data_IF_864495983697
#
_entry.id   IF_864495983697
#
_cell.length_a   1.000
_cell.length_b   1.000
_cell.length_c   1.000
_cell.angle_alpha   90.00
_cell.angle_beta   90.00
_cell.angle_gamma   90.00
#
_symmetry.space_group_name_H-M   'P 1'
#
loop_
_entity.id
_entity.type
_entity.pdbx_description
1 polymer ?
#
# COMPACT_ATOMS: atom_id res chain seq x y z
N UNK A 1 0.59 -10.99 16.50
CA UNK A 1 0.68 -11.60 16.81
C UNK A 1 -0.61 -11.54 17.38
N UNK A 2 -0.43 -12.64 16.88
CA UNK A 2 -1.09 -12.75 17.66
C UNK A 2 -1.37 -11.13 18.42
N UNK A 3 -0.03 -10.59 18.30
CA UNK A 3 0.34 -9.66 19.19
C UNK A 3 -0.67 -8.44 18.02
N UNK A 4 -0.62 -8.69 16.95
CA UNK A 4 -1.20 -7.51 16.43
C UNK A 4 -2.44 -7.26 16.95
N UNK A 5 -3.56 -8.11 17.44
CA UNK A 5 -4.45 -7.25 17.60
C UNK A 5 -4.78 -7.15 19.09
N UNK A 6 -3.54 -7.42 19.91
CA UNK A 6 -3.41 -6.63 21.35
C UNK A 6 -2.74 -5.21 21.03
N UNK A 7 -1.69 -5.05 20.09
CA UNK A 7 -0.88 -3.96 19.41
C UNK A 7 -2.19 -2.99 19.08
N UNK A 8 -2.82 -3.39 18.61
CA UNK A 8 -4.16 -2.23 17.80
C UNK A 8 -5.23 -1.98 19.05
N UNK A 9 -5.45 -2.93 20.07
CA UNK A 9 -5.50 -2.19 21.67
C UNK A 9 -4.88 -0.85 21.94
N UNK A 10 -3.84 -1.56 22.23
CA UNK A 10 -2.57 -0.31 22.67
C UNK A 10 -2.60 0.71 21.95
N UNK A 11 -2.85 0.65 20.87
CA UNK A 11 -2.94 2.11 19.74
C UNK A 11 -4.23 3.14 20.08
N UNK A 12 -5.40 2.19 19.81
CA UNK A 12 -6.65 2.93 20.38
C UNK A 12 -6.89 3.50 21.84
N UNK A 13 -5.87 2.93 22.68
CA UNK A 13 -5.76 3.40 24.26
C UNK A 13 -5.14 4.65 23.85
N UNK A 14 -4.30 4.83 22.94
CA UNK A 14 -3.32 6.07 22.99
C UNK A 14 -4.02 7.02 21.91
N UNK A 15 -4.09 7.66 21.57
CA UNK A 15 -5.36 8.51 20.16
C UNK A 15 -4.47 8.78 19.06
N UNK A 16 -3.21 9.28 19.57
CA UNK A 16 -1.86 10.00 18.90
C UNK A 16 -1.37 8.51 17.81
N UNK A 17 -1.13 7.54 18.48
CA UNK A 17 -0.53 6.24 17.63
C UNK A 17 -1.65 5.99 16.60
N UNK A 18 -2.73 5.98 17.23
CA UNK A 18 -3.85 5.58 15.85
C UNK A 18 -3.91 6.90 14.70
N UNK A 19 -3.69 7.81 14.69
CA UNK A 19 -3.34 8.86 13.45
C UNK A 19 -2.31 8.71 13.24
N UNK A 20 -0.99 8.71 13.82
CA UNK A 20 0.69 8.71 13.20
C UNK A 20 1.13 6.91 12.48
N UNK A 21 0.70 6.09 13.16
CA UNK A 21 0.86 4.89 12.53
C UNK A 21 0.54 4.71 11.29
N UNK A 22 -0.69 4.71 10.78
CA UNK A 22 -0.79 4.57 9.06
C UNK A 22 -0.19 5.64 8.09
N UNK A 23 0.55 6.63 8.78
CA UNK A 23 1.39 7.55 8.22
C UNK A 23 2.98 6.91 7.90
N UNK A 24 3.14 6.57 9.23
CA UNK A 24 4.49 6.11 9.06
C UNK A 24 4.60 4.66 8.54
N UNK A 25 3.49 4.01 8.49
CA UNK A 25 3.27 2.67 6.84
C UNK A 25 3.43 2.69 5.77
N UNK A 26 2.96 4.30 5.71
CA UNK A 26 2.65 4.45 4.19
C UNK A 26 4.51 5.24 4.18
N UNK A 27 5.01 5.82 5.29
CA UNK A 27 6.30 6.22 4.83
C UNK A 27 7.52 5.01 4.52
N UNK A 28 6.93 4.01 5.53
CA UNK A 28 8.08 2.98 5.61
C UNK A 28 8.09 2.24 4.32
N UNK A 29 6.54 2.10 3.42
CA UNK A 29 6.34 2.03 1.99
C UNK A 29 7.15 2.40 0.99
N UNK A 30 6.71 4.02 0.79
CA UNK A 30 7.47 4.92 0.17
C UNK A 30 8.90 4.50 -0.20
N UNK A 31 9.83 4.45 1.56
CA UNK A 31 11.08 4.45 1.77
C UNK A 31 11.65 2.84 0.86
N UNK A 32 10.24 2.21 1.09
CA UNK A 32 11.38 0.67 0.60
C UNK A 32 10.97 0.26 -0.98
N UNK A 33 9.90 1.16 -1.63
CA UNK A 33 10.14 1.71 -2.94
C UNK A 33 10.44 2.89 -3.59
N UNK A 34 11.69 3.08 -2.66
CA UNK A 34 12.20 4.47 -3.22
C UNK A 34 11.38 5.17 -3.88
N UNK A 35 10.48 5.36 -3.51
CA UNK A 35 9.34 6.58 -3.94
C UNK A 35 9.85 8.03 -3.05
N UNK A 36 9.06 9.42 -3.29
CA UNK A 36 8.72 10.49 -2.39
C UNK A 36 8.05 10.02 -1.13
N UNK A 37 8.46 10.88 -0.31
CA UNK A 37 8.06 10.00 0.93
C UNK A 37 6.31 10.64 1.31
N UNK A 38 5.74 9.45 1.99
CA UNK A 38 4.13 9.65 2.12
C UNK A 38 4.16 11.20 2.33
N UNK A 39 2.72 11.85 2.24
CA UNK A 39 2.12 12.83 2.68
C UNK A 39 0.59 12.44 3.58
N UNK A 40 0.59 11.26 3.25
CA UNK A 40 -0.74 10.79 3.94
C UNK A 40 -1.05 9.54 3.77
N UNK A 41 -1.94 8.49 4.57
CA UNK A 41 -1.67 7.16 4.70
C UNK A 41 -2.32 6.52 2.95
N UNK A 42 -2.73 7.11 2.14
CA UNK A 42 -2.74 6.84 0.70
C UNK A 42 -1.69 7.38 0.15
N UNK A 43 -1.43 5.87 -0.87
CA UNK A 43 -0.15 6.15 -1.50
C UNK A 43 -0.37 5.64 -3.07
N UNK A 44 0.00 6.76 -3.94
CA UNK A 44 -0.80 6.30 -5.33
C UNK A 44 0.86 6.00 -6.16
N UNK A 45 0.71 4.73 -7.24
CA UNK A 45 1.49 4.49 -7.93
C UNK A 45 1.51 4.68 -9.47
N UNK A 46 1.52 5.19 -10.01
CA UNK A 46 1.21 5.43 -11.52
C UNK A 46 2.17 4.36 -12.05
N UNK A 47 1.20 3.50 -13.07
CA UNK A 47 1.59 2.45 -13.94
C UNK A 47 1.57 3.05 -15.30
N UNK A 48 0.35 3.39 -15.41
CA UNK A 48 0.23 4.58 -16.97
C UNK A 48 -0.60 3.32 -17.32
N UNK A 49 -0.68 2.33 -17.62
CA UNK A 49 -1.41 1.11 -18.45
C UNK A 49 -2.35 0.21 -17.57
N UNK A 50 -3.62 0.66 -17.95
CA UNK A 50 -4.88 0.23 -16.86
C UNK A 50 -4.43 -1.30 -16.85
N UNK A 51 -4.42 -2.09 -17.87
CA UNK A 51 -4.22 -3.82 -17.79
C UNK A 51 -3.01 -3.73 -17.08
N UNK A 52 -2.14 -3.22 -16.65
CA UNK A 52 -1.09 -3.17 -15.89
C UNK A 52 -1.32 -3.04 -14.21
N UNK A 53 -2.35 -2.37 -14.49
CA UNK A 53 -2.78 -1.94 -12.95
C UNK A 53 -4.10 -3.16 -12.61
N UNK A 54 -4.58 -3.27 -13.24
CA UNK A 54 -5.25 -4.10 -12.88
C UNK A 54 -4.58 -5.69 -12.48
N UNK A 55 -4.29 -6.05 -13.63
CA UNK A 55 -3.10 -7.42 -13.29
C UNK A 55 -2.37 -7.60 -11.73
N UNK A 56 -2.19 -5.99 -12.09
CA UNK A 56 -0.83 -6.27 -10.34
C UNK A 56 -1.68 -6.16 -8.97
N UNK A 57 -2.98 -5.47 -9.01
CA UNK A 57 -3.68 -5.76 -8.45
C UNK A 57 -4.66 -6.69 -7.77
N UNK A 58 -5.01 -7.70 -9.00
CA UNK A 58 -5.27 -9.09 -8.65
C UNK A 58 -4.54 -10.00 -8.12
N UNK A 59 -3.05 -9.48 -8.65
CA UNK A 59 -2.18 -10.14 -7.95
C UNK A 59 -1.27 -10.01 -6.24
N UNK A 60 -1.86 -8.85 -6.25
CA UNK A 60 -1.48 -8.35 -4.79
C UNK A 60 -2.80 -8.52 -3.36
N UNK A 61 -3.98 -8.66 -4.45
CA UNK A 61 -5.20 -9.26 -3.85
C UNK A 61 -5.16 -10.69 -3.27
N UNK A 62 -4.66 -11.66 -4.29
CA UNK A 62 -4.27 -13.03 -4.11
C UNK A 62 -3.53 -13.36 -2.89
N UNK A 63 -2.24 -12.69 -3.00
CA UNK A 63 -1.38 -12.68 -1.71
C UNK A 63 -1.82 -11.78 -0.77
N UNK A 64 -2.75 -11.77 -0.12
CA UNK A 64 -3.51 -10.77 0.80
C UNK A 64 -3.70 -9.50 0.89
N UNK A 65 -3.71 -8.52 0.01
CA UNK A 65 -3.54 -7.15 0.13
C UNK A 65 -4.67 -6.19 -0.48
N UNK A 66 -4.99 -5.88 -0.16
CA UNK A 66 -6.15 -4.48 -0.67
C UNK A 66 -5.43 -3.39 -1.13
N UNK A 67 -5.65 -3.58 -2.66
CA UNK A 67 -5.05 -2.41 -3.26
C UNK A 67 -5.87 -2.23 -4.44
N UNK A 68 -6.15 -0.73 -4.19
CA UNK A 68 -7.24 -0.53 -5.44
C UNK A 68 -6.31 0.23 -6.67
N UNK A 69 -7.17 -0.52 -8.16
CA UNK A 69 -6.78 -0.14 -9.31
C UNK A 69 -7.73 1.06 -9.99
N UNK A 70 -7.16 2.35 -10.33
CA UNK A 70 -7.44 3.67 -10.47
C UNK A 70 -7.43 3.74 -12.05
N UNK A 71 -8.49 3.48 -13.24
CA UNK A 71 -7.88 3.73 -14.51
C UNK A 71 -9.16 4.19 -15.04
N UNK A 72 -8.51 5.13 -16.35
CA UNK A 72 -9.65 5.64 -17.04
C UNK A 72 -11.04 5.06 -16.85
N UNK A 73 -12.16 5.94 -17.16
CA UNK A 73 -12.21 7.45 -16.73
C UNK A 73 -12.28 8.07 -15.43
N UNK A 74 -12.01 7.39 -14.87
CA UNK A 74 -11.73 7.80 -13.20
C UNK A 74 -10.44 8.52 -13.56
N UNK A 75 -9.11 8.71 -14.13
CA UNK A 75 -8.13 9.08 -14.24
C UNK A 75 -7.92 9.27 -15.99
N UNK A 76 -7.19 10.20 -16.28
CA UNK A 76 -6.90 10.11 -17.37
C UNK A 76 -6.27 9.28 -18.06
N UNK A 77 -6.16 9.29 -19.64
CA UNK A 77 -5.48 8.09 -20.48
C UNK A 77 -4.19 7.72 -20.24
N UNK A 78 -3.96 6.44 -19.97
CA UNK A 78 -2.27 6.63 -19.90
C UNK A 78 -1.87 7.05 -18.51
N UNK A 79 -2.76 7.10 -17.27
CA UNK A 79 -1.94 7.56 -16.06
C UNK A 79 -2.69 6.41 -15.05
N UNK A 80 -3.11 5.13 -15.31
CA UNK A 80 -3.96 4.50 -14.83
C UNK A 80 -2.71 4.38 -13.14
N UNK A 81 -3.35 3.70 -12.15
CA UNK A 81 -2.39 3.97 -10.88
C UNK A 81 -2.65 2.71 -9.82
N UNK A 82 -2.19 2.22 -9.07
CA UNK A 82 -2.69 1.47 -7.99
C UNK A 82 -2.57 2.54 -6.40
N UNK A 83 -3.46 2.24 -5.94
CA UNK A 83 -3.66 3.36 -4.49
C UNK A 83 -4.15 2.45 -3.49
N UNK A 84 -2.08 2.23 -2.68
CA UNK A 84 -2.34 1.53 -1.53
C UNK A 84 -2.96 2.25 -0.11
N UNK A 85 -3.68 1.56 0.54
CA UNK A 85 -4.15 2.83 2.10
C UNK A 85 -3.43 1.38 3.19
N UNK A 86 -3.04 2.25 3.81
CA UNK A 86 -2.28 1.89 4.89
C UNK A 86 -3.13 2.18 6.33
N UNK A 87 -3.29 1.15 7.25
CA UNK A 87 -4.01 1.42 8.65
C UNK A 87 -2.96 1.13 9.55
N UNK A 88 -3.52 1.40 11.05
CA UNK A 88 -2.68 1.06 11.97
C UNK A 88 -2.77 -0.47 12.61
N UNK A 89 -3.50 -0.87 11.27
CA UNK A 89 -3.60 -2.68 12.08
C UNK A 89 -2.21 -3.28 11.12
N UNK A 90 -2.01 -2.62 10.27
CA UNK A 90 -0.90 -3.17 9.21
C UNK A 90 0.48 -3.60 10.30
N UNK A 91 1.52 -4.31 10.01
CA UNK A 91 2.63 -4.21 10.73
C UNK A 91 3.48 -4.33 9.89
N UNK A 92 4.76 -3.87 10.25
CA UNK A 92 5.85 -3.30 9.57
C UNK A 92 6.35 -4.23 8.73
N UNK A 93 5.95 -5.86 9.17
CA UNK A 93 6.10 -6.65 8.55
C UNK A 93 5.53 -7.01 6.92
N UNK A 94 4.63 -6.58 7.86
CA UNK A 94 3.43 -6.87 6.61
C UNK A 94 3.76 -5.55 4.84
N UNK A 95 3.74 -4.63 5.79
CA UNK A 95 4.53 -2.94 4.78
C UNK A 95 5.86 -3.96 3.88
N UNK A 96 6.58 -4.60 4.66
CA UNK A 96 7.92 -4.98 4.00
C UNK A 96 7.28 -5.80 3.62
N UNK A 97 6.66 -6.95 3.31
CA UNK A 97 6.03 -8.00 2.34
C UNK A 97 5.37 -7.61 1.06
N UNK A 98 4.71 -6.68 1.56
CA UNK A 98 3.53 -5.80 0.16
C UNK A 98 4.82 -5.04 -0.77
N UNK A 99 5.63 -4.43 0.12
CA UNK A 99 6.47 -3.79 -0.54
C UNK A 99 7.60 -4.91 -1.75
N UNK A 100 8.10 -6.16 -0.93
CA UNK A 100 8.52 -7.15 -1.86
C UNK A 100 7.60 -7.65 -3.05
N UNK A 101 6.17 -7.46 -2.55
CA UNK A 101 5.24 -8.51 -3.14
C UNK A 101 4.96 -7.24 -4.69
N UNK A 102 5.18 -5.84 -4.80
CA UNK A 102 5.19 -5.46 -5.31
C UNK A 102 5.90 -4.90 -6.61
N UNK A 103 7.17 -4.99 -5.91
CA UNK A 103 8.58 -5.05 -6.44
C UNK A 103 8.78 -6.23 -7.81
N UNK A 104 8.25 -7.46 -7.39
CA UNK A 104 8.46 -8.77 -7.75
C UNK A 104 6.68 -8.43 -8.65
N UNK A 105 5.95 -8.16 -8.46
CA UNK A 105 5.17 -7.86 -9.91
C UNK A 105 5.12 -6.91 -10.80
N UNK A 106 6.07 -6.20 -10.77
CA UNK A 106 6.57 -4.63 -11.62
C UNK A 106 7.86 -5.83 -11.82
N UNK A 107 8.60 -6.48 -11.76
CA UNK A 107 9.41 -6.75 -12.32
C UNK A 107 9.70 -8.00 -13.36
N UNK A 108 7.78 -8.45 -13.12
CA UNK A 108 7.12 -9.70 -14.08
C UNK A 108 6.54 -8.81 -15.39
N UNK A 109 6.11 -7.52 -14.61
CA UNK A 109 5.37 -6.80 -15.86
C UNK A 109 6.44 -6.41 -17.41
N UNK A 110 8.14 -5.99 -16.85
CA UNK A 110 8.91 -5.98 -17.75
C UNK A 110 9.78 -6.92 -18.41
#
# INVERSE_FOLDING_TARGET
DAGASLAALDIIAKGGELTERPLANARLFTQLMELDEAASPIVPLVLGDAERALALSEELEAAGFLVAAIRPPTVPEGTARLRFTFSAGHSEEQVRALANAVRAGLAGMT
#
